data_IF_846912831714
#
_entry.id   IF_846912831714
#
_cell.length_a   1.000
_cell.length_b   1.000
_cell.length_c   1.000
_cell.angle_alpha   90.00
_cell.angle_beta   90.00
_cell.angle_gamma   90.00
#
_symmetry.space_group_name_H-M   'P 1'
#
loop_
_entity.id
_entity.type
_entity.pdbx_description
1 polymer ?
#
# COMPACT_ATOMS: atom_id res chain seq x y z
N UNK A 1 50.22 3.83 25.25
CA UNK A 1 49.16 2.93 25.15
C UNK A 1 47.50 3.11 25.53
N UNK A 2 47.53 3.94 26.43
CA UNK A 2 45.98 4.16 26.90
C UNK A 2 45.25 5.02 26.02
N UNK A 3 45.99 5.83 25.55
CA UNK A 3 45.61 7.58 24.50
C UNK A 3 45.13 6.83 23.52
N UNK A 4 45.38 5.65 22.40
CA UNK A 4 46.03 5.16 21.25
C UNK A 4 43.98 4.14 21.41
N UNK A 5 44.00 3.14 22.88
CA UNK A 5 42.49 3.02 22.64
C UNK A 5 41.13 3.82 22.91
N UNK A 6 41.57 5.14 23.27
CA UNK A 6 40.78 5.66 23.46
C UNK A 6 40.14 6.26 22.24
N UNK A 7 41.22 6.79 21.51
CA UNK A 7 40.74 7.36 19.97
C UNK A 7 40.18 6.37 18.83
N UNK A 8 40.81 5.12 19.13
CA UNK A 8 40.28 3.94 18.90
C UNK A 8 38.41 3.91 19.01
N UNK A 9 38.19 4.15 20.03
CA UNK A 9 36.43 4.24 20.52
C UNK A 9 36.14 5.37 19.81
N UNK A 10 36.69 6.44 20.08
CA UNK A 10 35.69 7.84 19.44
C UNK A 10 35.45 7.19 18.18
N UNK A 11 36.50 6.81 16.79
CA UNK A 11 36.49 6.80 15.69
C UNK A 11 35.05 5.58 15.41
N UNK A 12 35.13 4.20 16.46
CA UNK A 12 34.26 3.47 16.10
C UNK A 12 32.93 4.12 15.93
N UNK A 13 32.47 4.97 17.44
CA UNK A 13 31.15 5.45 17.42
C UNK A 13 30.98 6.61 16.63
N UNK A 14 31.93 7.21 15.93
CA UNK A 14 31.33 7.92 14.87
C UNK A 14 31.15 7.14 13.41
N UNK A 15 32.07 6.25 13.24
CA UNK A 15 31.57 4.86 12.12
C UNK A 15 30.29 4.88 12.22
N UNK A 16 29.65 4.25 13.53
CA UNK A 16 28.26 3.72 13.94
C UNK A 16 27.40 4.93 14.04
N UNK A 17 27.57 5.79 14.15
CA UNK A 17 26.60 6.84 14.00
C UNK A 17 26.44 7.61 12.70
N UNK A 18 26.81 7.49 11.82
CA UNK A 18 26.57 7.24 9.93
C UNK A 18 26.15 6.58 9.25
N UNK A 19 26.68 5.36 9.91
CA UNK A 19 25.60 4.29 9.22
C UNK A 19 24.06 4.24 9.33
N UNK A 20 23.94 4.99 10.33
CA UNK A 20 21.86 5.24 10.51
C UNK A 20 21.23 5.68 9.31
N UNK A 21 22.52 6.90 9.22
CA UNK A 21 21.61 8.17 8.12
C UNK A 21 21.95 7.03 6.41
N UNK A 22 22.75 6.34 6.51
CA UNK A 22 22.76 5.72 4.88
C UNK A 22 22.08 4.33 5.10
N UNK A 23 21.56 3.89 6.17
CA UNK A 23 20.66 2.79 6.17
C UNK A 23 18.86 3.33 5.93
N UNK A 24 19.03 4.67 6.02
CA UNK A 24 17.57 5.69 5.49
C UNK A 24 17.48 5.93 4.20
N UNK A 25 18.13 6.04 3.36
CA UNK A 25 17.78 6.41 2.47
C UNK A 25 17.20 6.01 1.08
N UNK A 26 16.84 4.47 1.55
CA UNK A 26 15.70 4.06 1.12
C UNK A 26 14.24 3.91 1.10
N UNK A 27 14.34 4.67 1.76
CA UNK A 27 12.64 4.34 2.99
C UNK A 27 11.67 5.08 2.09
N UNK A 28 10.00 4.40 1.35
CA UNK A 28 9.30 5.27 0.77
C UNK A 28 9.02 6.25 0.37
N UNK A 29 9.18 6.26 -0.75
CA UNK A 29 9.02 7.65 -1.76
C UNK A 29 7.74 8.17 -2.34
N UNK A 30 7.12 9.03 -2.08
CA UNK A 30 6.28 9.59 -2.66
C UNK A 30 6.26 9.88 -4.31
N UNK A 31 5.61 9.27 -5.36
CA UNK A 31 5.76 9.53 -6.35
C UNK A 31 4.84 10.67 -6.75
N UNK A 32 3.57 10.50 -6.78
CA UNK A 32 2.15 11.07 -6.84
C UNK A 32 1.14 11.49 -5.87
N UNK A 33 1.14 12.80 -5.87
CA UNK A 33 -0.56 13.23 -5.16
C UNK A 33 -1.57 13.47 -6.10
N UNK A 34 -2.68 13.20 -6.41
CA UNK A 34 -3.56 13.66 -6.97
C UNK A 34 -5.13 13.46 -6.35
N UNK A 35 -5.90 14.52 -7.02
CA UNK A 35 -7.62 13.71 -6.56
C UNK A 35 -7.87 13.30 -7.68
N UNK A 36 -8.66 12.27 -7.23
CA UNK A 36 -9.54 11.51 -8.46
C UNK A 36 -11.04 11.40 -7.48
N UNK A 37 -11.89 11.31 -8.71
CA UNK A 37 -13.51 10.96 -8.44
C UNK A 37 -13.34 10.08 -8.25
N UNK A 38 -14.51 9.08 -7.71
CA UNK A 38 -14.69 8.12 -7.37
C UNK A 38 -16.38 7.86 -7.43
N UNK A 39 -16.78 6.84 -8.13
CA UNK A 39 -18.11 6.13 -8.03
C UNK A 39 -18.31 5.13 -7.36
N UNK A 40 -18.14 4.34 -6.79
CA UNK A 40 -18.36 3.07 -5.83
C UNK A 40 -19.98 3.07 -5.31
N UNK A 41 -20.18 1.56 -5.59
CA UNK A 41 -21.45 0.75 -4.53
C UNK A 41 -21.24 0.36 -3.69
N UNK A 42 -21.31 0.82 -2.19
CA UNK A 42 -21.25 -0.02 -1.03
C UNK A 42 -21.76 -0.72 -0.61
N UNK A 43 -22.05 -2.19 -0.57
CA UNK A 43 -22.80 -3.40 -0.55
C UNK A 43 -23.20 -3.53 0.62
N UNK A 44 -22.67 -3.23 1.87
CA UNK A 44 -22.78 -3.03 2.96
C UNK A 44 -24.07 -1.80 3.23
N UNK A 45 -24.32 -0.91 2.81
CA UNK A 45 -25.70 -0.09 3.17
C UNK A 45 -26.37 -0.24 2.19
N UNK A 46 -25.75 -0.87 0.88
CA UNK A 46 -26.86 -0.86 -0.31
C UNK A 46 -27.01 0.18 -1.16
N UNK A 47 -25.95 1.08 -1.34
CA UNK A 47 -26.34 2.50 -1.64
C UNK A 47 -25.11 2.60 -2.73
N UNK A 48 -24.71 3.71 -3.75
CA UNK A 48 -24.39 4.26 -4.36
C UNK A 48 -23.57 5.32 -3.72
N UNK A 49 -22.07 5.45 -3.41
CA UNK A 49 -21.53 6.73 -3.14
C UNK A 49 -20.12 7.61 -3.80
N UNK A 50 -20.34 8.64 -3.91
CA UNK A 50 -19.53 9.17 -5.31
C UNK A 50 -19.03 10.61 -4.26
N UNK A 51 -18.06 11.04 -4.68
CA UNK A 51 -16.64 11.96 -4.24
C UNK A 51 -15.35 11.88 -5.01
N UNK A 52 -14.90 13.05 -3.99
CA UNK A 52 -13.58 13.08 -4.01
C UNK A 52 -12.07 12.19 -3.38
N UNK A 53 -11.73 11.36 -4.05
CA UNK A 53 -10.43 11.04 -3.03
C UNK A 53 -9.05 11.54 -3.64
N UNK A 54 -8.46 11.64 -2.46
CA UNK A 54 -7.08 11.56 -3.11
C UNK A 54 -5.89 10.80 -2.90
N UNK A 55 -5.95 10.21 -3.85
CA UNK A 55 -4.44 8.96 -4.52
C UNK A 55 -3.59 9.56 -3.81
N UNK A 56 -2.94 8.65 -3.27
CA UNK A 56 -1.01 8.77 -2.88
C UNK A 56 -0.45 7.39 -3.76
N UNK A 57 0.49 7.93 -4.83
CA UNK A 57 1.14 7.01 -5.44
C UNK A 57 2.67 6.70 -4.38
N UNK A 58 3.19 5.90 -3.72
CA UNK A 58 4.60 5.47 -3.77
C UNK A 58 5.28 4.33 -4.14
N UNK A 59 6.73 4.79 -4.26
CA UNK A 59 7.89 3.67 -4.26
C UNK A 59 8.15 3.23 -3.02
N UNK A 60 8.06 1.97 -3.04
CA UNK A 60 8.45 0.83 -1.38
C UNK A 60 9.18 0.12 -1.78
N UNK A 61 10.40 -0.07 -0.67
CA UNK A 61 11.25 -0.74 -1.15
C UNK A 61 11.35 -2.17 -1.86
N UNK A 62 11.87 -2.40 -2.50
CA UNK A 62 12.14 -3.31 -3.23
C UNK A 62 11.27 -3.28 -4.73
N UNK A 63 11.30 -2.36 -5.43
CA UNK A 63 10.33 -1.40 -6.09
C UNK A 63 9.01 -1.73 -6.27
N UNK A 64 8.75 -2.31 -5.32
CA UNK A 64 7.08 -2.11 -5.20
C UNK A 64 6.43 -1.03 -5.22
N UNK A 65 4.78 -0.87 -5.42
CA UNK A 65 4.10 0.40 -5.67
C UNK A 65 3.41 0.12 -4.44
N UNK A 66 3.22 1.59 -3.83
CA UNK A 66 2.13 1.24 -2.71
C UNK A 66 0.99 2.44 -3.28
N UNK A 67 -0.32 2.26 -3.50
CA UNK A 67 -1.68 3.06 -3.61
C UNK A 67 -2.32 3.27 -2.20
N UNK A 68 -2.55 4.50 -1.71
CA UNK A 68 -2.98 4.84 -0.89
C UNK A 68 -4.54 5.93 -1.16
N UNK A 69 -5.54 5.50 -1.16
CA UNK A 69 -6.77 6.44 -0.90
C UNK A 69 -7.00 6.95 0.10
N UNK A 70 -7.79 8.43 0.37
CA UNK A 70 -8.67 8.93 1.41
C UNK A 70 -9.28 9.75 1.17
N UNK A 71 -10.61 9.55 1.70
CA UNK A 71 -11.04 11.14 1.65
C UNK A 71 -12.78 10.93 2.10
N UNK A 72 -13.38 11.27 1.34
CA UNK A 72 -14.92 10.96 1.62
C UNK A 72 -16.03 11.10 0.39
N UNK A 73 -16.51 10.19 0.52
CA UNK A 73 -17.66 9.76 -0.47
C UNK A 73 -19.20 10.05 0.05
N UNK A 74 -19.68 10.87 -0.43
CA UNK A 74 -21.06 10.74 -0.55
C UNK A 74 -22.30 9.96 -0.80
N UNK A 75 -23.23 9.44 0.06
CA UNK A 75 -24.26 8.29 -0.56
C UNK A 75 -25.09 9.19 -1.14
N UNK A 76 -25.30 9.21 -2.08
CA UNK A 76 -26.54 9.32 -3.18
C UNK A 76 -28.08 9.24 -2.86
N UNK A 77 -28.38 8.24 -2.21
CA UNK A 77 -29.80 8.20 -1.41
C UNK A 77 -29.77 8.56 0.01
N UNK A 78 -29.20 8.38 1.52
CA UNK A 78 -28.97 8.87 2.32
C UNK A 78 -28.35 10.34 2.28
N UNK A 79 -27.44 10.55 1.65
CA UNK A 79 -26.83 11.97 1.91
C UNK A 79 -25.18 11.81 3.52
N UNK A 80 -25.41 10.32 3.77
CA UNK A 80 -24.22 10.24 4.76
C UNK A 80 -22.90 10.37 3.93
N UNK A 81 -21.83 10.78 4.84
CA UNK A 81 -20.52 11.24 4.28
C UNK A 81 -20.16 10.32 5.16
N UNK A 82 -19.57 9.37 4.56
CA UNK A 82 -18.46 7.86 4.65
C UNK A 82 -17.15 8.62 4.44
N UNK A 83 -15.89 8.39 5.50
CA UNK A 83 -14.79 8.41 5.65
C UNK A 83 -14.20 7.14 4.45
N UNK A 84 -13.53 7.67 3.75
CA UNK A 84 -13.08 6.31 3.29
C UNK A 84 -11.27 6.21 2.92
N UNK A 85 -10.75 5.26 3.46
CA UNK A 85 -9.61 4.77 3.53
C UNK A 85 -9.32 3.50 2.93
N UNK A 86 -7.55 3.88 1.84
CA UNK A 86 -7.51 2.30 1.10
C UNK A 86 -6.16 2.07 1.05
N UNK A 87 -5.54 1.23 1.13
CA UNK A 87 -3.83 1.06 1.52
C UNK A 87 -4.12 -0.11 0.24
N UNK A 88 -3.34 -0.43 -0.77
CA UNK A 88 -3.21 -1.30 -1.63
C UNK A 88 -1.36 -1.83 -2.30
N UNK A 89 -1.20 -2.58 -1.90
CA UNK A 89 0.76 -2.68 -2.01
C UNK A 89 0.31 -3.78 -3.40
N UNK A 90 1.42 -3.22 -4.39
CA UNK A 90 1.32 -3.73 -5.52
C UNK A 90 3.09 -4.28 -6.04
N UNK A 91 3.11 -5.45 -6.52
CA UNK A 91 4.88 -5.86 -7.01
C UNK A 91 4.32 -6.04 -8.25
N UNK A 92 3.43 -6.33 -9.10
CA UNK A 92 3.17 -6.81 -10.46
C UNK A 92 4.13 -5.89 -11.33
N UNK A 93 4.59 -4.71 -11.39
CA UNK A 93 5.70 -3.90 -12.37
C UNK A 93 6.79 -4.35 -11.62
N UNK A 94 7.82 -3.93 -12.73
CA UNK A 94 7.56 -4.41 -13.95
C UNK A 94 7.81 -5.76 -14.47
N UNK A 95 7.04 -7.00 -14.12
CA UNK A 95 6.95 -8.47 -14.02
C UNK A 95 5.94 -8.96 -15.17
N UNK A 96 5.25 -8.27 -15.72
CA UNK A 96 4.35 -8.47 -16.85
C UNK A 96 5.03 -8.92 -18.19
N UNK A 97 6.13 -8.67 -17.91
CA UNK A 97 6.94 -9.79 -19.17
C UNK A 97 7.31 -10.80 -19.38
N UNK A 98 7.07 -11.61 -20.35
CA UNK A 98 7.47 -12.71 -20.46
C UNK A 98 9.00 -13.48 -19.71
N UNK A 99 8.18 -14.46 -18.81
CA UNK A 99 9.40 -15.01 -18.26
C UNK A 99 8.78 -16.10 -16.81
N UNK A 100 9.89 -16.00 -16.20
CA UNK A 100 9.62 -16.16 -14.52
C UNK A 100 9.57 -15.20 -13.99
N UNK A 101 8.30 -15.15 -13.04
CA UNK A 101 7.67 -14.15 -12.51
C UNK A 101 6.96 -14.37 -11.03
N UNK A 102 6.73 -13.69 -10.21
CA UNK A 102 6.44 -13.76 -8.97
C UNK A 102 5.65 -11.91 -8.38
N UNK A 103 4.42 -12.44 -8.33
CA UNK A 103 3.36 -11.16 -8.28
C UNK A 103 2.55 -11.04 -7.23
N UNK A 104 2.00 -10.32 -6.37
CA UNK A 104 1.30 -10.16 -5.22
C UNK A 104 0.63 -8.76 -5.41
N UNK A 105 -0.63 -8.72 -5.75
CA UNK A 105 -1.73 -7.20 -5.22
C UNK A 105 -2.17 -7.69 -3.87
N UNK A 106 -2.37 -6.78 -2.91
CA UNK A 106 -3.04 -7.01 -1.85
C UNK A 106 -3.62 -5.58 -1.53
N UNK A 107 -5.39 -5.34 -1.37
CA UNK A 107 -5.58 -4.51 -0.73
C UNK A 107 -6.59 -4.77 0.26
N UNK A 108 -6.45 -3.61 1.08
CA UNK A 108 -7.36 -3.17 2.28
C UNK A 108 -8.73 -1.64 2.15
N UNK A 109 -9.24 -2.22 2.02
CA UNK A 109 -10.44 -0.43 2.15
C UNK A 109 -11.46 -0.42 2.96
N UNK A 110 -11.41 0.17 3.46
CA UNK A 110 -12.21 0.56 4.81
C UNK A 110 -13.14 2.23 4.21
N UNK A 111 -14.69 1.90 5.56
CA UNK A 111 -15.45 2.98 4.87
C UNK A 111 -15.65 3.03 6.80
N UNK A 112 -16.15 4.09 6.98
CA UNK A 112 -16.77 4.86 8.27
C UNK A 112 -17.86 5.42 7.99
N UNK A 113 -18.49 5.97 8.75
CA UNK A 113 -19.59 6.70 9.01
C UNK A 113 -19.67 7.53 10.85
N UNK A 114 -19.44 8.74 10.83
CA UNK A 114 -19.46 9.19 11.88
C UNK A 114 -18.49 8.45 13.06
N UNK A 115 -17.14 7.60 12.18
CA UNK A 115 -16.12 7.31 13.26
C UNK A 115 -16.31 5.84 13.35
N UNK A 116 -17.23 4.97 12.89
CA UNK A 116 -17.80 4.04 13.13
C UNK A 116 -17.58 2.78 11.74
N UNK A 117 -16.74 1.96 11.90
CA UNK A 117 -16.47 0.86 10.58
C UNK A 117 -18.50 0.65 10.22
N UNK A 118 -18.37 0.80 8.47
CA UNK A 118 -19.36 -0.22 8.38
C UNK A 118 -19.21 -0.43 7.28
N UNK A 119 -18.08 -1.02 6.33
CA UNK A 119 -17.51 -2.06 5.40
C UNK A 119 -16.08 -1.69 5.83
N UNK A 120 -15.58 -2.93 5.72
CA UNK A 120 -14.11 -3.31 5.19
C UNK A 120 -14.06 -4.53 4.05
N UNK A 121 -13.26 -4.41 3.06
CA UNK A 121 -12.94 -5.22 2.10
C UNK A 121 -11.09 -5.65 2.28
N UNK A 122 -11.00 -6.68 1.53
CA UNK A 122 -9.69 -7.19 1.48
C UNK A 122 -9.55 -8.17 0.64
N UNK A 123 -8.37 -8.04 -0.67
CA UNK A 123 -8.35 -8.37 -1.54
C UNK A 123 -6.67 -8.83 -1.88
N UNK A 124 -7.08 -10.22 -2.04
CA UNK A 124 -5.23 -10.47 -2.56
C UNK A 124 -5.01 -11.04 -3.41
N UNK A 125 -4.55 -10.86 -4.54
CA UNK A 125 -4.28 -11.60 -5.94
C UNK A 125 -2.89 -11.99 -6.25
N UNK A 126 -2.54 -13.23 -6.47
CA UNK A 126 -0.84 -13.75 -6.31
C UNK A 126 -1.14 -14.54 -7.44
N UNK A 127 0.01 -14.08 -7.69
CA UNK A 127 0.46 -14.90 -9.90
C UNK A 127 1.98 -15.40 -9.56
N UNK A 128 2.28 -16.56 -9.98
CA UNK A 128 3.83 -17.22 -10.15
C UNK A 128 3.42 -17.63 -11.64
N UNK A 129 4.63 -17.96 -12.41
CA UNK A 129 4.82 -18.10 -13.96
C UNK A 129 6.57 -18.94 -12.68
N UNK A 130 6.80 -20.07 -14.08
CA UNK A 130 8.28 -20.65 -13.71
C UNK A 130 8.70 -20.36 -15.22
N UNK A 131 9.89 -20.48 -14.93
CA UNK A 131 11.16 -20.23 -16.32
C UNK A 131 10.39 -20.28 -17.69
N UNK A 132 9.48 -21.56 -18.01
CA UNK A 132 9.16 -21.81 -19.01
C UNK A 132 8.06 -20.94 -19.39
N UNK A 133 7.56 -19.87 -18.46
CA UNK A 133 6.34 -19.02 -18.79
C UNK A 133 4.69 -19.88 -18.11
N UNK A 134 4.95 -20.77 -17.99
CA UNK A 134 3.57 -21.58 -17.26
C UNK A 134 3.21 -21.03 -15.54
N UNK A 135 1.90 -20.86 -15.82
CA UNK A 135 1.43 -20.99 -14.44
C UNK A 135 1.48 -22.02 -13.79
N UNK A 136 1.78 -21.49 -12.27
CA UNK A 136 2.02 -22.36 -11.25
C UNK A 136 1.56 -21.97 -10.54
N UNK A 137 1.34 -20.94 -9.61
CA UNK A 137 0.51 -20.32 -8.67
C UNK A 137 -0.47 -19.55 -9.41
N UNK A 138 -1.92 -19.28 -9.13
CA UNK A 138 -3.06 -18.20 -9.17
C UNK A 138 -3.67 -18.51 -8.21
N UNK A 139 -3.95 -17.87 -7.06
CA UNK A 139 -4.35 -17.20 -5.51
C UNK A 139 -5.23 -15.89 -5.54
N UNK A 140 -6.42 -15.82 -5.46
CA UNK A 140 -7.24 -15.20 -5.21
C UNK A 140 -7.84 -15.51 -3.91
N UNK A 141 -7.80 -14.24 -3.23
CA UNK A 141 -9.14 -13.90 -1.99
C UNK A 141 -9.70 -12.89 -2.11
N UNK A 142 -10.58 -13.04 -1.54
CA UNK A 142 -11.31 -11.03 -1.39
C UNK A 142 -12.35 -11.98 -0.13
N UNK A 143 -12.14 -11.18 0.63
CA UNK A 143 -13.67 -10.84 1.93
C UNK A 143 -14.18 -9.28 2.10
N UNK A 144 -15.20 -9.52 2.29
CA UNK A 144 -15.63 -8.31 2.51
C UNK A 144 -16.62 -8.60 3.91
N UNK A 145 -16.46 -7.42 4.99
CA UNK A 145 -16.55 -7.27 6.28
C UNK A 145 -18.01 -6.51 6.32
N UNK A 146 -19.04 -6.35 7.13
CA UNK A 146 -19.93 -5.20 6.90
C UNK A 146 -20.74 -4.92 8.57
N UNK A 147 -20.34 -4.07 8.81
CA UNK A 147 -20.43 -4.28 11.05
C UNK A 147 -22.17 -3.31 10.67
#
# INVERSE_FOLDING_TARGET
>A
MKTLKYFFVVVLFSVFSLGSSFAQTNKNKTLETKIVPIEYYLWCVDENVTGDLTLTIMDIEGKKTQFKFKGTLTGETTGNVYTVSQVSNDNWFPYSGTGQFNATYAVTLSFELDGMPVATLHETWHVTRNANGELVVLFDHWSTECY
#
